data_IF_474800446555
#
_entry.id   IF_474800446555
#
_cell.length_a   1.000
_cell.length_b   1.000
_cell.length_c   1.000
_cell.angle_alpha   90.00
_cell.angle_beta   90.00
_cell.angle_gamma   90.00
#
_symmetry.space_group_name_H-M   'P 1'
#
loop_
_entity.id
_entity.type
_entity.pdbx_description
1 polymer ?
#
# COMPACT_ATOMS: atom_id res chain seq x y z
N UNK A 1 -42.08 15.99 20.26
CA UNK A 1 -41.54 15.47 18.92
C UNK A 1 -39.83 15.23 18.70
N UNK A 2 -40.41 13.77 18.60
CA UNK A 2 -39.02 12.72 18.80
C UNK A 2 -38.47 13.05 17.18
N UNK A 3 -36.82 13.43 16.94
CA UNK A 3 -35.87 13.89 15.80
C UNK A 3 -36.15 12.16 15.72
N UNK A 4 -36.26 11.04 13.68
CA UNK A 4 -35.74 10.14 13.65
C UNK A 4 -34.43 10.11 13.72
N UNK A 5 -33.91 8.72 13.98
CA UNK A 5 -32.61 8.77 13.79
C UNK A 5 -32.18 8.86 12.26
N UNK A 6 -31.36 10.18 12.05
CA UNK A 6 -30.86 10.13 11.02
C UNK A 6 -30.05 8.69 10.59
N UNK A 7 -29.99 7.79 9.78
CA UNK A 7 -29.78 6.45 8.82
C UNK A 7 -28.38 6.74 8.30
N UNK A 8 -27.19 6.33 8.78
CA UNK A 8 -25.51 6.62 7.93
C UNK A 8 -26.09 5.78 6.74
N UNK A 9 -25.59 6.47 5.41
CA UNK A 9 -25.82 5.49 4.51
C UNK A 9 -24.64 4.55 5.04
N UNK A 10 -24.72 2.80 4.72
CA UNK A 10 -24.04 1.79 4.82
C UNK A 10 -23.23 1.61 3.61
N UNK A 11 -22.07 1.71 3.99
CA UNK A 11 -20.48 1.45 3.54
C UNK A 11 -20.82 0.95 1.76
N UNK A 12 -20.51 2.32 1.09
CA UNK A 12 -20.82 1.49 -0.39
C UNK A 12 -19.70 0.34 -0.48
N UNK A 13 -20.59 -0.56 -0.81
CA UNK A 13 -19.53 -1.98 -1.76
C UNK A 13 -18.68 -1.40 -2.84
N UNK A 14 -17.11 -1.46 -2.77
CA UNK A 14 -16.90 -1.38 -3.49
C UNK A 14 -15.61 -2.18 -3.94
N UNK A 15 -15.22 -2.50 -5.23
CA UNK A 15 -14.24 -3.38 -5.64
C UNK A 15 -13.22 -3.26 -4.86
N UNK A 16 -12.94 -2.16 -4.85
CA UNK A 16 -11.99 -2.23 -4.25
C UNK A 16 -11.41 -2.68 -2.62
N UNK A 17 -12.47 -2.29 -1.95
CA UNK A 17 -12.77 -2.96 -0.70
C UNK A 17 -12.82 -4.56 -0.37
N UNK A 18 -12.92 -4.94 -2.07
CA UNK A 18 -12.90 -6.54 -2.26
C UNK A 18 -11.22 -7.04 -2.11
N UNK A 19 -10.73 -6.20 -3.07
CA UNK A 19 -9.60 -6.72 -3.74
C UNK A 19 -8.42 -7.16 -2.75
N UNK A 20 -7.88 -7.61 -2.44
CA UNK A 20 -6.24 -7.54 -1.41
C UNK A 20 -5.77 -6.92 -1.95
N UNK A 21 -4.84 -5.63 -1.17
CA UNK A 21 -3.49 -5.39 -2.04
C UNK A 21 -2.72 -6.45 -2.24
N UNK A 22 -2.42 -7.21 -1.71
CA UNK A 22 -1.71 -8.31 -2.04
C UNK A 22 -1.58 -9.07 -3.13
N UNK A 23 -2.81 -8.75 -3.70
CA UNK A 23 -2.62 -9.56 -5.28
C UNK A 23 -2.25 -8.35 -6.26
N UNK A 24 -2.68 -7.12 -6.04
CA UNK A 24 -2.16 -6.26 -7.10
C UNK A 24 -0.45 -5.83 -6.59
N UNK A 25 0.09 -6.18 -5.47
CA UNK A 25 1.33 -6.34 -5.09
C UNK A 25 1.98 -7.70 -5.98
N UNK A 26 1.61 -9.16 -5.85
CA UNK A 26 1.50 -9.66 -6.69
C UNK A 26 2.18 -10.22 -8.37
N UNK A 27 0.92 -9.15 -8.77
CA UNK A 27 0.73 -9.12 -10.20
C UNK A 27 2.13 -7.74 -10.42
N UNK A 28 1.84 -6.73 -9.88
CA UNK A 28 3.15 -6.11 -10.02
C UNK A 28 4.67 -6.33 -9.78
N UNK A 29 4.28 -7.61 -8.88
CA UNK A 29 5.80 -8.36 -9.18
C UNK A 29 6.19 -8.76 -10.26
N UNK A 30 5.31 -10.03 -10.68
CA UNK A 30 5.75 -10.55 -11.71
C UNK A 30 5.93 -10.18 -12.66
N UNK A 31 5.15 -8.28 -13.46
CA UNK A 31 5.34 -7.72 -14.45
C UNK A 31 6.56 -7.26 -14.36
N UNK A 32 7.93 -6.87 -12.85
CA UNK A 32 8.96 -6.28 -12.61
C UNK A 32 9.57 -7.75 -12.89
N UNK A 33 9.51 -8.53 -12.60
CA UNK A 33 10.34 -9.71 -13.13
C UNK A 33 10.31 -10.33 -14.06
N UNK A 34 9.57 -10.06 -14.92
CA UNK A 34 9.25 -10.64 -16.39
C UNK A 34 9.89 -9.58 -16.94
N UNK A 35 10.50 -10.57 -18.38
CA UNK A 35 11.26 -9.72 -19.14
C UNK A 35 10.49 -9.89 -20.65
N UNK A 36 9.28 -10.48 -20.80
CA UNK A 36 8.26 -10.44 -21.76
C UNK A 36 7.55 -9.34 -22.28
N UNK A 37 7.73 -7.99 -22.80
CA UNK A 37 6.52 -7.32 -22.98
C UNK A 37 5.38 -8.12 -23.35
N UNK A 38 4.64 -9.16 -23.75
CA UNK A 38 3.20 -9.48 -24.21
C UNK A 38 2.83 -10.44 -22.67
N UNK A 39 4.07 -10.99 -21.96
CA UNK A 39 3.55 -11.45 -20.83
C UNK A 39 2.84 -10.45 -19.72
N UNK A 40 4.05 -9.39 -19.43
CA UNK A 40 3.57 -7.97 -18.83
C UNK A 40 2.40 -7.72 -19.17
N UNK A 41 1.75 -7.36 -20.65
CA UNK A 41 0.91 -6.99 -20.69
C UNK A 41 -0.37 -8.04 -20.17
N UNK A 42 -0.13 -9.50 -20.71
CA UNK A 42 -1.18 -10.93 -20.21
C UNK A 42 -1.06 -10.43 -18.49
N UNK A 43 -0.44 -10.55 -17.87
CA UNK A 43 -0.05 -10.00 -16.31
C UNK A 43 -1.40 -9.06 -15.76
N UNK A 44 -0.84 -7.62 -16.44
CA UNK A 44 -1.93 -6.80 -16.16
C UNK A 44 -3.38 -6.85 -16.30
N UNK A 45 -3.13 -7.26 -17.80
CA UNK A 45 -4.78 -7.91 -18.10
C UNK A 45 -5.51 -8.59 -17.64
N UNK A 46 -5.29 -9.96 -17.21
CA UNK A 46 -5.16 -10.65 -16.33
C UNK A 46 -6.61 -9.89 -15.02
N UNK A 47 -5.57 -9.47 -14.16
CA UNK A 47 -5.28 -8.21 -12.65
C UNK A 47 -6.80 -7.89 -13.26
N UNK A 48 -6.87 -6.52 -14.51
CA UNK A 48 -8.19 -6.42 -15.13
C UNK A 48 -9.43 -6.69 -15.28
N UNK A 49 -9.16 -8.05 -16.32
CA UNK A 49 -10.46 -8.88 -15.89
C UNK A 49 -10.89 -9.59 -14.58
N UNK A 50 -10.61 -9.96 -13.84
CA UNK A 50 -10.77 -9.95 -11.94
C UNK A 50 -11.26 -8.96 -12.10
N UNK A 51 -10.89 -8.23 -11.94
CA UNK A 51 -11.57 -6.30 -11.23
C UNK A 51 -12.96 -6.66 -12.03
N UNK A 52 -13.24 -6.63 -13.39
CA UNK A 52 -13.99 -6.53 -13.89
C UNK A 52 -15.35 -7.52 -13.66
N UNK A 53 -14.77 -8.85 -13.48
CA UNK A 53 -15.56 -10.16 -13.18
C UNK A 53 -16.27 -9.96 -11.54
N UNK A 54 -15.28 -8.84 -10.72
CA UNK A 54 -15.81 -8.48 -9.47
C UNK A 54 -16.67 -7.91 -9.25
N UNK A 55 -16.48 -6.69 -10.27
CA UNK A 55 -17.51 -5.64 -10.89
C UNK A 55 -18.79 -5.54 -10.76
N UNK A 56 -19.00 -6.73 -12.12
CA UNK A 56 -20.19 -7.42 -12.59
C UNK A 56 -21.07 -8.59 -11.45
N UNK A 57 -20.08 -9.03 -10.95
CA UNK A 57 -20.68 -9.85 -9.87
C UNK A 57 -21.26 -8.73 -8.55
N UNK A 58 -20.91 -7.57 -8.29
CA UNK A 58 -21.10 -6.61 -6.92
C UNK A 58 -22.19 -6.25 -7.07
N UNK A 59 -22.40 -6.02 -9.03
CA UNK A 59 -23.11 -4.81 -9.41
C UNK A 59 -24.15 -5.60 -10.17
N UNK A 60 -24.24 -7.03 -10.41
CA UNK A 60 -25.22 -7.18 -10.99
C UNK A 60 -27.23 -6.52 -11.03
N UNK A 61 -27.20 -5.75 -10.31
CA UNK A 61 -28.41 -4.93 -10.14
C UNK A 61 -28.79 -3.97 -10.05
N UNK A 62 -27.66 -3.27 -10.06
CA UNK A 62 -27.50 -1.56 -9.73
C UNK A 62 -26.98 -1.23 -11.44
N UNK A 63 -28.37 0.35 -11.82
CA UNK A 63 -28.27 0.17 -13.38
C UNK A 63 -26.91 1.61 -13.17
N UNK A 64 -26.22 2.41 -12.73
CA UNK A 64 -25.71 2.95 -12.51
C UNK A 64 -24.35 3.43 -11.45
N UNK A 65 -23.47 2.60 -11.47
CA UNK A 65 -22.58 2.51 -10.60
C UNK A 65 -21.33 3.05 -10.62
N UNK A 66 -20.99 3.73 -9.91
CA UNK A 66 -19.54 4.84 -9.78
C UNK A 66 -18.82 4.00 -9.47
N UNK A 67 -18.93 2.72 -9.53
CA UNK A 67 -17.46 1.92 -8.84
C UNK A 67 -16.21 1.96 -9.72
N UNK A 68 -15.20 2.08 -9.77
CA UNK A 68 -14.08 2.27 -10.91
C UNK A 68 -12.80 1.52 -10.83
N UNK A 69 -11.80 1.61 -11.26
CA UNK A 69 -10.74 1.10 -11.19
C UNK A 69 -9.20 1.98 -10.75
N UNK A 70 -9.85 3.22 -10.36
CA UNK A 70 -9.65 4.37 -9.64
C UNK A 70 -8.70 3.79 -8.63
N UNK A 71 -9.25 3.75 -7.90
CA UNK A 71 -8.21 2.82 -6.42
C UNK A 71 -7.08 2.43 -7.00
N UNK A 72 -6.98 1.55 -7.54
CA UNK A 72 -5.82 0.26 -8.12
C UNK A 72 -4.71 1.28 -8.81
N UNK A 73 -5.49 2.63 -9.56
CA UNK A 73 -4.41 3.25 -10.52
C UNK A 73 -3.81 4.52 -9.29
N UNK A 74 -4.13 5.11 -8.50
CA UNK A 74 -3.69 5.07 -7.41
C UNK A 74 -2.74 4.77 -7.33
N UNK A 75 -2.35 3.50 -6.68
CA UNK A 75 -1.37 2.87 -6.32
C UNK A 75 -0.57 2.39 -6.93
N UNK A 76 -0.85 1.98 -8.25
CA UNK A 76 0.04 2.06 -9.38
C UNK A 76 0.85 2.58 -10.45
N UNK A 77 0.42 4.00 -10.24
CA UNK A 77 0.91 5.31 -10.77
C UNK A 77 1.14 6.45 -10.10
N UNK A 78 1.38 6.52 -8.67
CA UNK A 78 2.03 7.19 -7.58
C UNK A 78 2.48 8.35 -7.82
N UNK A 79 2.92 8.38 -8.87
CA UNK A 79 3.78 10.28 -9.40
C UNK A 79 2.62 11.15 -10.31
N UNK A 80 1.23 10.02 -10.90
CA UNK A 80 0.14 11.03 -11.11
C UNK A 80 -0.41 11.31 -10.41
N UNK A 81 -0.94 10.85 -9.31
CA UNK A 81 -1.42 11.17 -8.29
C UNK A 81 -1.61 12.30 -7.92
N UNK A 82 -2.91 13.47 -7.70
CA UNK A 82 -2.40 14.51 -8.12
C UNK A 82 -3.36 14.93 -6.47
N UNK A 83 -4.82 14.21 -6.10
CA UNK A 83 -5.22 14.69 -5.24
C UNK A 83 -4.90 13.99 -3.59
N UNK A 84 -3.79 13.38 -3.52
CA UNK A 84 -3.09 13.20 -2.22
C UNK A 84 -2.03 13.62 -2.10
N UNK A 85 -1.90 14.80 -0.99
CA UNK A 85 -1.10 15.65 -0.42
C UNK A 85 0.22 15.04 -0.16
N UNK A 86 1.06 15.42 0.04
CA UNK A 86 2.52 14.85 0.26
C UNK A 86 2.74 14.20 1.79
N UNK A 87 3.29 12.76 1.82
CA UNK A 87 2.91 12.05 3.20
C UNK A 87 3.93 12.82 4.28
N UNK A 88 5.36 13.32 3.77
CA UNK A 88 6.23 13.98 4.90
C UNK A 88 7.04 12.86 5.33
N UNK A 89 6.79 12.09 4.77
CA UNK A 89 7.80 10.36 5.50
C UNK A 89 8.85 10.52 4.33
N UNK A 90 10.47 10.24 5.64
CA UNK A 90 11.72 10.07 4.89
C UNK A 90 11.40 8.76 4.92
N UNK A 91 12.85 7.99 4.32
CA UNK A 91 13.48 6.53 4.70
C UNK A 91 13.33 6.48 5.78
N UNK A 92 14.49 7.29 6.51
CA UNK A 92 15.21 7.44 8.24
C UNK A 92 13.93 7.45 8.98
N UNK A 93 12.90 8.12 8.49
CA UNK A 93 11.87 8.03 9.67
C UNK A 93 10.87 6.54 9.57
N UNK A 94 10.98 5.76 8.38
CA UNK A 94 10.65 4.57 8.15
C UNK A 94 11.22 3.71 9.02
N UNK A 95 12.57 3.58 8.55
CA UNK A 95 13.90 3.18 9.21
C UNK A 95 13.84 2.47 10.66
N UNK A 96 13.36 3.98 11.58
CA UNK A 96 13.34 3.73 13.04
C UNK A 96 11.93 3.46 13.35
N UNK A 97 10.98 3.38 12.65
CA UNK A 97 9.61 2.93 12.89
C UNK A 97 9.53 1.21 12.87
N UNK A 98 10.42 0.90 11.72
CA UNK A 98 10.50 -0.46 11.61
C UNK A 98 11.43 -1.08 12.60
N UNK A 99 12.55 -0.18 12.99
CA UNK A 99 13.36 -0.57 13.89
C UNK A 99 12.52 -0.69 15.24
N UNK A 100 11.81 -0.45 15.57
CA UNK A 100 11.47 0.44 16.79
C UNK A 100 9.93 -1.07 16.96
N UNK A 101 9.16 -1.14 15.83
CA UNK A 101 8.44 -2.41 15.70
C UNK A 101 8.30 -3.70 15.72
N UNK A 102 9.98 -3.85 15.01
CA UNK A 102 10.35 -5.21 15.16
C UNK A 102 11.45 -5.51 16.32
N UNK A 103 11.39 -4.84 17.22
CA UNK A 103 12.24 -4.67 18.63
C UNK A 103 13.59 -5.12 17.91
N UNK A 104 14.33 -4.04 17.23
CA UNK A 104 15.70 -5.05 16.51
C UNK A 104 16.69 -3.96 17.46
N UNK A 105 16.79 -4.97 17.50
CA UNK A 105 18.60 -4.46 18.59
C UNK A 105 19.25 -3.03 17.50
N UNK A 106 19.66 -2.06 18.36
CA UNK A 106 20.07 -0.76 17.35
C UNK A 106 21.28 -0.88 16.90
N UNK A 107 21.80 -1.68 17.19
CA UNK A 107 23.45 -1.86 16.78
C UNK A 107 23.59 -3.49 15.66
N UNK A 108 22.02 -4.16 15.59
CA UNK A 108 21.68 -4.98 14.80
C UNK A 108 22.32 -4.66 13.45
N UNK A 109 22.94 -5.93 12.87
CA UNK A 109 23.19 -5.79 11.40
C UNK A 109 21.93 -5.42 10.36
N UNK A 110 20.51 -5.51 11.12
CA UNK A 110 19.88 -5.16 10.29
C UNK A 110 19.17 -3.42 10.28
N UNK A 111 19.30 -3.43 11.94
CA UNK A 111 18.91 -2.26 11.96
C UNK A 111 20.29 -1.00 11.01
N UNK A 112 21.30 -1.76 11.52
CA UNK A 112 22.47 -0.72 10.52
C UNK A 112 22.04 -0.58 9.52
N UNK A 113 21.49 -1.52 8.28
CA UNK A 113 20.98 -2.14 7.33
C UNK A 113 19.76 -0.85 6.58
N UNK A 114 19.46 -0.78 7.41
CA UNK A 114 18.05 0.28 7.39
C UNK A 114 18.08 1.77 7.71
N UNK A 115 19.27 1.83 8.50
CA UNK A 115 19.05 3.35 8.79
C UNK A 115 20.49 3.91 7.27
N UNK A 116 21.46 2.73 7.29
CA UNK A 116 22.45 3.03 6.44
C UNK A 116 22.04 2.89 5.25
N UNK A 117 20.90 2.97 4.48
CA UNK A 117 20.39 2.17 3.00
C UNK A 117 21.07 2.51 1.93
N UNK A 118 21.71 3.64 1.94
CA UNK A 118 22.19 4.96 1.25
C UNK A 118 23.91 3.81 0.81
N UNK A 119 24.34 3.31 1.81
CA UNK A 119 25.77 2.65 1.74
C UNK A 119 25.70 1.66 1.73
N UNK A 120 26.56 1.00 0.24
CA UNK A 120 26.69 -0.33 -0.21
C UNK A 120 27.26 -1.29 1.12
N UNK A 121 26.59 -1.98 1.17
CA UNK A 121 26.90 -3.46 2.14
C UNK A 121 27.32 -4.61 1.24
N UNK A 122 28.24 -4.56 0.34
CA UNK A 122 28.15 -5.67 -0.32
C UNK A 122 28.43 -5.55 -2.03
N UNK A 123 28.67 -6.49 -2.45
CA UNK A 123 28.81 -6.83 -4.06
C UNK A 123 27.91 -6.56 -4.51
N UNK A 124 26.92 -6.33 -4.12
CA UNK A 124 25.39 -6.32 -5.13
C UNK A 124 24.89 -4.80 -5.07
N UNK A 125 24.27 -4.56 -6.04
CA UNK A 125 24.28 -2.62 -6.42
C UNK A 125 22.62 -2.67 -5.63
N UNK A 126 22.49 -2.95 -4.57
CA UNK A 126 21.51 -2.42 -3.46
C UNK A 126 21.70 -1.56 -3.04
N UNK A 127 22.49 -0.42 -3.47
CA UNK A 127 22.86 0.43 -2.35
C UNK A 127 21.69 1.92 -2.78
N UNK A 128 21.11 2.19 -1.56
CA UNK A 128 20.31 2.88 -1.85
C UNK A 128 18.76 3.21 -2.31
N UNK A 129 18.56 1.82 -2.85
CA UNK A 129 17.44 1.32 -2.61
C UNK A 129 16.38 0.99 -1.19
N UNK A 130 16.07 1.98 -0.33
CA UNK A 130 15.39 1.62 1.10
C UNK A 130 14.42 0.68 0.50
N UNK A 131 13.19 0.50 -0.59
CA UNK A 131 12.33 -0.50 -0.27
C UNK A 131 13.08 -1.91 -0.61
N UNK A 132 14.07 -2.67 -1.25
CA UNK A 132 14.79 -3.24 -1.07
C UNK A 132 15.52 -3.88 -0.09
N UNK A 133 16.02 -2.86 0.85
CA UNK A 133 16.72 -3.59 2.22
C UNK A 133 15.32 -4.00 3.30
N UNK A 134 14.38 -2.76 3.25
CA UNK A 134 13.14 -2.95 4.06
C UNK A 134 12.47 -4.51 3.52
N UNK A 135 12.29 -4.42 2.58
CA UNK A 135 11.95 -6.16 2.53
C UNK A 135 12.75 -7.01 2.27
N UNK A 136 14.16 -7.40 2.48
CA UNK A 136 15.31 -8.39 2.75
C UNK A 136 15.11 -8.16 4.48
N UNK A 137 14.94 -7.37 5.11
CA UNK A 137 15.01 -7.58 6.48
C UNK A 137 13.71 -8.05 7.02
N UNK A 138 12.00 -7.35 6.38
CA UNK A 138 11.11 -8.45 6.38
C UNK A 138 10.58 -9.36 6.62
N UNK A 139 10.92 -9.62 5.27
CA UNK A 139 10.68 -11.05 4.56
C UNK A 139 10.78 -12.11 5.19
N UNK A 140 12.04 -12.62 6.26
CA UNK A 140 12.20 -13.89 7.54
C UNK A 140 11.28 -13.02 8.54
N UNK A 141 10.50 -12.36 8.89
CA UNK A 141 10.14 -11.86 10.08
C UNK A 141 8.50 -11.53 9.94
N UNK A 142 7.97 -11.41 8.60
CA UNK A 142 6.51 -11.47 7.95
C UNK A 142 6.28 -12.28 6.65
N UNK A 143 5.98 -14.04 7.86
CA UNK A 143 5.47 -14.91 6.72
C UNK A 143 4.43 -14.85 6.11
N UNK A 144 3.70 -13.90 6.73
CA UNK A 144 1.74 -13.90 6.00
C UNK A 144 1.86 -13.00 5.04
N UNK A 145 0.76 -13.07 4.27
CA UNK A 145 0.45 -12.01 2.97
C UNK A 145 -0.50 -11.30 3.83
N UNK A 146 -0.07 -10.10 3.26
CA UNK A 146 -0.60 -8.74 3.95
C UNK A 146 -2.67 -8.72 4.17
N UNK A 147 -3.14 -8.25 4.47
CA UNK A 147 -5.17 -8.81 4.81
C UNK A 147 -5.36 -7.24 4.32
N UNK A 148 -5.11 -5.51 4.00
CA UNK A 148 -5.22 -5.22 3.74
C UNK A 148 -6.33 -5.01 2.28
N UNK A 149 -7.20 -4.52 2.02
CA UNK A 149 -7.50 -4.08 0.77
C UNK A 149 -7.41 -2.85 -0.10
N UNK A 150 -7.15 -2.92 -1.10
CA UNK A 150 -6.95 -1.70 -2.52
C UNK A 150 -7.32 -0.59 -1.47
N UNK A 151 -8.81 -0.50 -1.42
CA UNK A 151 -9.51 0.58 -0.10
C UNK A 151 -8.72 1.21 0.57
N UNK A 152 -8.75 0.23 1.43
CA UNK A 152 -7.76 0.37 3.20
C UNK A 152 -6.40 0.92 2.93
N UNK A 153 -5.87 0.14 1.95
CA UNK A 153 -4.54 1.41 1.31
C UNK A 153 -4.61 2.53 1.35
N UNK A 154 -5.32 2.63 0.25
CA UNK A 154 -5.97 4.00 0.30
C UNK A 154 -6.33 4.86 1.12
N UNK A 155 -7.05 4.64 1.98
CA UNK A 155 -7.64 5.25 3.11
C UNK A 155 -6.40 5.49 4.35
N UNK A 156 -5.64 4.37 4.43
CA UNK A 156 -4.34 4.99 5.30
C UNK A 156 -3.65 5.84 4.91
N UNK A 157 -2.86 5.95 3.35
CA UNK A 157 -2.13 6.47 2.89
C UNK A 157 -3.03 8.24 3.05
N UNK A 158 -4.48 8.27 2.40
CA UNK A 158 -5.18 9.45 2.98
C UNK A 158 -4.95 9.70 4.11
N UNK A 159 -5.22 9.54 5.18
CA UNK A 159 -4.94 9.96 6.52
C UNK A 159 -3.99 9.83 6.93
N UNK A 160 -2.28 9.25 6.12
CA UNK A 160 -1.22 9.80 6.60
C UNK A 160 -1.00 11.28 5.79
N UNK A 161 -1.16 11.49 4.77
CA UNK A 161 -1.30 12.46 4.03
C UNK A 161 -1.93 14.26 4.63
N UNK A 162 -3.02 13.82 4.78
CA UNK A 162 -3.90 14.39 5.53
C UNK A 162 -3.51 14.89 7.38
N UNK A 163 -3.07 14.08 8.00
CA UNK A 163 -2.81 14.30 9.29
C UNK A 163 -0.84 14.88 9.11
N UNK A 164 -0.16 14.91 7.89
CA UNK A 164 1.02 15.07 7.57
C UNK A 164 0.78 16.92 7.34
N UNK A 165 -0.18 17.11 6.28
CA UNK A 165 -0.97 18.28 5.80
C UNK A 165 -1.20 19.32 7.23
N UNK A 166 -1.86 18.72 8.49
CA UNK A 166 -2.25 19.11 9.55
C UNK A 166 -1.00 19.11 10.55
N UNK A 167 0.18 18.91 10.09
CA UNK A 167 1.06 18.77 10.84
C UNK A 167 1.61 17.73 12.33
N UNK A 168 0.45 16.99 12.01
CA UNK A 168 -0.05 15.76 13.11
C UNK A 168 0.72 14.21 13.43
N UNK A 169 2.02 14.30 13.81
CA UNK A 169 3.14 13.25 13.72
C UNK A 169 2.45 12.21 14.83
N UNK A 170 1.71 12.27 15.62
CA UNK A 170 1.22 11.32 16.36
C UNK A 170 0.25 10.63 15.34
N UNK A 171 -0.48 11.07 15.27
CA UNK A 171 -1.33 10.49 13.66
C UNK A 171 -0.88 10.01 12.90
N UNK A 172 0.04 10.78 12.50
CA UNK A 172 1.05 9.63 10.67
C UNK A 172 1.64 8.69 11.37
N UNK A 173 2.35 8.68 12.64
CA UNK A 173 2.69 7.61 13.20
C UNK A 173 2.00 6.12 13.15
N UNK A 174 0.74 6.87 13.85
CA UNK A 174 -0.44 5.59 14.27
C UNK A 174 -0.57 4.98 12.55
N UNK A 175 -1.18 5.92 11.93
CA UNK A 175 -1.53 5.43 10.27
C UNK A 175 -0.48 4.37 9.49
N UNK A 176 1.02 5.11 10.29
CA UNK A 176 1.86 3.89 9.18
C UNK A 176 1.94 3.21 10.18
N UNK A 177 1.70 2.90 11.46
CA UNK A 177 1.92 1.75 12.21
C UNK A 177 0.80 0.45 11.76
N UNK A 178 -0.25 1.05 11.47
CA UNK A 178 -1.79 0.34 10.54
C UNK A 178 -1.23 -0.07 9.22
N UNK A 179 -0.49 1.04 8.76
CA UNK A 179 -0.24 -0.05 7.48
C UNK A 179 0.76 -0.57 6.90
N UNK A 180 1.75 -0.99 7.99
CA UNK A 180 2.86 -1.94 8.45
C UNK A 180 2.80 -3.15 8.83
N UNK A 181 1.33 -3.14 10.23
CA UNK A 181 0.94 -4.50 10.73
C UNK A 181 -0.10 -5.49 10.15
#
# INVERSE_FOLDING_TARGET
MASAPVSQPSPKRTVASHVPFADLCSTLERIQTCKSRPEKTKYFKDFLDSWRKFHSALHQKEKDVTDSFYPAMRLILPQLERERMAYGIKETMLAKLYIELLNLPKDGKDAVKLLNYRTPTGSRGDAGDFAMIAYFVLKPRSPKRGRLTVEQVNELLDAIANNNAAKNKGLVKKSLLQLIT
#
